data_IF_808155398578
#
_entry.id   IF_808155398578
#
_cell.length_a   1.000
_cell.length_b   1.000
_cell.length_c   1.000
_cell.angle_alpha   90.00
_cell.angle_beta   90.00
_cell.angle_gamma   90.00
#
_symmetry.space_group_name_H-M   'P 1'
#
loop_
_entity.id
_entity.type
_entity.pdbx_description
1 polymer ?
#
# COMPACT_ATOMS: atom_id res chain seq x y z
N UNK A 1 2.57 -2.70 28.95
CA UNK A 1 2.66 -2.22 27.10
C UNK A 1 4.12 -3.06 26.60
N UNK A 2 3.39 -3.95 26.19
CA UNK A 2 4.39 -4.67 25.47
C UNK A 2 5.12 -4.92 24.78
N UNK A 3 6.58 -4.80 24.16
CA UNK A 3 7.43 -4.86 23.12
C UNK A 3 6.76 -5.03 22.01
N UNK A 4 6.03 -6.42 21.57
CA UNK A 4 5.18 -6.99 20.53
C UNK A 4 3.65 -5.42 19.92
N UNK A 5 3.56 -4.94 20.84
CA UNK A 5 2.70 -3.92 19.67
C UNK A 5 3.19 -2.82 18.84
N UNK A 6 4.77 -2.80 19.64
CA UNK A 6 5.70 -1.69 18.68
C UNK A 6 6.20 -2.13 17.73
N UNK A 7 6.80 -3.48 17.53
CA UNK A 7 6.62 -4.25 16.19
C UNK A 7 6.07 -4.55 15.11
N UNK A 8 4.70 -4.14 16.09
CA UNK A 8 3.34 -4.62 14.82
C UNK A 8 3.43 -3.54 14.29
N UNK A 9 3.25 -2.22 15.19
CA UNK A 9 3.40 -1.00 14.22
C UNK A 9 4.46 -0.27 13.10
N UNK A 10 5.46 -0.92 13.37
CA UNK A 10 6.66 -1.34 12.30
C UNK A 10 6.49 -1.89 11.53
N UNK A 11 5.85 -2.92 11.24
CA UNK A 11 6.11 -3.95 10.16
C UNK A 11 4.80 -3.39 9.13
N UNK A 12 3.39 -2.27 10.00
CA UNK A 12 2.92 -2.31 9.09
C UNK A 12 3.28 -0.67 8.15
N UNK A 13 4.25 -0.12 8.89
CA UNK A 13 4.44 1.24 8.58
C UNK A 13 5.26 0.98 7.03
N UNK A 14 6.21 -0.71 7.43
CA UNK A 14 7.05 -0.81 5.93
C UNK A 14 5.76 -1.36 4.90
N UNK A 15 4.80 -1.79 5.75
CA UNK A 15 4.34 -2.40 4.89
C UNK A 15 3.29 -1.06 3.51
N UNK A 16 2.81 0.35 4.36
CA UNK A 16 2.39 1.40 3.89
C UNK A 16 3.73 1.62 2.71
N UNK A 17 4.45 1.88 3.08
CA UNK A 17 5.38 2.50 2.30
C UNK A 17 5.87 1.56 1.34
N UNK A 18 5.92 0.18 1.25
CA UNK A 18 5.76 -1.04 -0.20
C UNK A 18 4.61 -0.35 -0.72
N UNK A 19 3.59 -0.43 -0.24
CA UNK A 19 1.95 -0.53 -0.53
C UNK A 19 2.01 0.77 -1.71
N UNK A 20 2.60 1.95 -1.22
CA UNK A 20 3.08 3.17 -1.58
C UNK A 20 3.68 3.78 -2.64
N UNK A 21 5.11 2.69 -2.91
CA UNK A 21 5.47 2.57 -3.47
C UNK A 21 5.07 1.86 -4.49
N UNK A 22 4.35 0.88 -4.37
CA UNK A 22 3.65 -0.12 -5.60
C UNK A 22 2.72 0.90 -6.56
N UNK A 23 2.05 1.30 -5.80
CA UNK A 23 0.61 2.55 -6.84
C UNK A 23 1.49 3.88 -7.04
N UNK A 24 2.56 3.98 -6.91
CA UNK A 24 3.52 5.12 -7.70
C UNK A 24 4.01 4.39 -9.28
N UNK A 25 4.50 3.31 -8.85
CA UNK A 25 5.15 2.52 -10.06
C UNK A 25 3.94 1.81 -10.98
N UNK A 26 2.51 1.87 -10.39
CA UNK A 26 1.66 1.23 -11.02
C UNK A 26 1.20 1.75 -12.30
N UNK A 27 1.04 1.68 -13.45
CA UNK A 27 0.30 2.02 -14.47
C UNK A 27 -0.88 3.10 -14.52
N UNK A 28 -1.85 2.72 -13.14
CA UNK A 28 -3.06 3.64 -12.92
C UNK A 28 -2.81 5.23 -13.81
N UNK A 29 -3.59 5.68 -13.46
CA UNK A 29 -3.50 7.06 -13.96
C UNK A 29 -3.42 7.91 -12.61
N UNK A 30 -2.90 8.84 -12.42
CA UNK A 30 -2.98 10.20 -11.26
C UNK A 30 -3.78 10.42 -10.09
N UNK A 31 -5.08 10.51 -11.09
CA UNK A 31 -6.15 10.68 -10.03
C UNK A 31 -6.12 8.88 -8.89
N UNK A 32 -6.05 7.95 -9.59
CA UNK A 32 -6.17 6.96 -9.45
C UNK A 32 -5.37 6.49 -8.10
N UNK A 33 -4.16 6.95 -8.56
CA UNK A 33 -3.09 6.82 -7.63
C UNK A 33 -2.98 7.54 -6.80
N UNK A 34 -3.14 8.56 -6.61
CA UNK A 34 -3.50 9.45 -5.31
C UNK A 34 -4.40 9.54 -4.39
N UNK A 35 -6.03 8.61 -4.73
CA UNK A 35 -7.19 8.14 -4.44
C UNK A 35 -6.15 6.87 -3.48
N UNK A 36 -5.67 5.97 -4.00
CA UNK A 36 -5.40 4.67 -3.51
C UNK A 36 -4.22 4.73 -2.08
N UNK A 37 -2.88 6.38 -2.66
CA UNK A 37 -2.22 6.54 -1.49
C UNK A 37 -3.10 7.17 -0.22
N UNK A 38 -4.04 8.10 -0.66
CA UNK A 38 -4.75 8.35 0.68
C UNK A 38 -5.54 7.39 1.36
N UNK A 39 -6.09 6.74 0.80
CA UNK A 39 -6.49 5.36 1.22
C UNK A 39 -5.63 4.61 2.47
N UNK A 40 -4.45 4.39 1.91
CA UNK A 40 -3.73 3.49 2.03
C UNK A 40 -3.04 4.43 3.58
N UNK A 41 -2.84 5.75 3.56
CA UNK A 41 -2.56 7.01 4.92
C UNK A 41 -3.29 6.66 5.81
N UNK A 42 -4.34 7.33 4.97
CA UNK A 42 -5.62 7.55 6.60
C UNK A 42 -6.40 5.92 7.00
N UNK A 43 -5.96 5.25 6.60
CA UNK A 43 -6.37 3.77 7.13
C UNK A 43 -5.37 2.76 6.66
N UNK A 44 -4.25 2.89 7.70
CA UNK A 44 -3.26 2.07 7.20
C UNK A 44 -3.33 0.16 7.24
N UNK A 45 -4.00 0.17 8.30
CA UNK A 45 -4.64 -1.48 8.18
C UNK A 45 -5.75 -2.21 7.20
N UNK A 46 -6.68 -1.16 7.27
CA UNK A 46 -7.80 -1.40 6.13
C UNK A 46 -7.12 -1.19 4.77
N UNK A 47 -6.70 0.07 4.51
CA UNK A 47 -5.86 0.29 3.37
C UNK A 47 -5.24 -0.53 3.18
N UNK A 48 -4.61 -1.04 3.80
CA UNK A 48 -3.33 -2.35 3.22
C UNK A 48 -4.19 -3.59 2.77
N UNK A 49 -5.09 -4.15 3.42
CA UNK A 49 -5.82 -4.85 3.14
C UNK A 49 -6.72 -4.75 1.85
N UNK A 50 -7.35 -3.60 1.81
CA UNK A 50 -7.94 -3.35 0.32
C UNK A 50 -7.17 -3.23 -0.80
N UNK A 51 -5.74 -2.55 -0.60
CA UNK A 51 -4.84 -2.12 -1.55
C UNK A 51 -4.57 -3.89 -2.16
N UNK A 52 -4.28 -4.82 -1.00
CA UNK A 52 -3.78 -6.09 -1.21
C UNK A 52 -4.60 -6.75 -2.31
N UNK A 53 -5.48 -6.32 -1.61
CA UNK A 53 -6.92 -7.18 -2.73
C UNK A 53 -7.03 -6.53 -4.11
N UNK A 54 -7.26 -5.37 -4.40
CA UNK A 54 -7.88 -4.21 -5.28
C UNK A 54 -6.88 -3.31 -5.66
N UNK A 55 -6.01 -3.53 -5.32
CA UNK A 55 -4.65 -2.39 -5.23
C UNK A 55 -4.23 -2.29 -6.78
N UNK A 56 -3.77 -0.85 -7.52
CA UNK A 56 -3.28 -1.17 -8.45
C UNK A 56 -1.73 -1.44 -8.60
N UNK A 57 -1.53 -2.60 -8.73
CA UNK A 57 -0.51 -3.51 -8.75
C UNK A 57 0.86 -2.96 -9.88
N UNK A 58 1.32 -2.84 -10.11
CA UNK A 58 2.59 -2.65 -11.46
C UNK A 58 2.51 -3.75 -12.11
N UNK A 59 1.99 -4.19 -13.44
CA UNK A 59 1.94 -5.25 -13.99
C UNK A 59 3.13 -5.37 -14.46
N UNK A 60 3.63 -6.77 -14.18
CA UNK A 60 4.50 -7.34 -14.12
C UNK A 60 4.36 -8.73 -14.83
N UNK A 61 3.47 -8.26 -15.90
CA UNK A 61 3.07 -8.87 -16.97
C UNK A 61 3.30 -8.21 -18.59
N UNK A 62 4.13 -7.41 -18.77
CA UNK A 62 4.80 -6.70 -19.83
C UNK A 62 6.37 -6.72 -19.52
N UNK A 63 6.57 -8.02 -19.16
CA UNK A 63 8.20 -8.75 -19.25
C UNK A 63 8.64 -9.69 -20.04
N UNK A 64 7.18 -10.56 -20.80
CA UNK A 64 7.43 -11.24 -22.06
C UNK A 64 6.88 -10.76 -22.87
#
# INVERSE_FOLDING_TARGET
MSFVNGLFGFIIFILDIWAIASIIRSPAGTGSKILWVLLVAILPVLGLIIWWFAGPKADQARRL
#
